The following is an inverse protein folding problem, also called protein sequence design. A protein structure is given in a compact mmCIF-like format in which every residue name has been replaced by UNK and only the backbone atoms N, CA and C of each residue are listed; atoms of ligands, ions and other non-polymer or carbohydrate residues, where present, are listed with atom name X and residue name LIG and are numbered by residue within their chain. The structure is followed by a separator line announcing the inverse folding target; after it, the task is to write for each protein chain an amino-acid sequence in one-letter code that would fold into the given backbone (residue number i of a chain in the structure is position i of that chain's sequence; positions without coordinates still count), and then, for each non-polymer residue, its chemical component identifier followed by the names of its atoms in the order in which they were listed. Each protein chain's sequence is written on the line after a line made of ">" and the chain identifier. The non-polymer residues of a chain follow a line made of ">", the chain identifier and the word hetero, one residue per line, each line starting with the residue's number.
data_IF_326082006533
#
_entry.id   IF_326082006533
#
_cell.length_a   1.000
_cell.length_b   1.000
_cell.length_c   1.000
_cell.angle_alpha   90.00
_cell.angle_beta   90.00
_cell.angle_gamma   90.00
#
_symmetry.space_group_name_H-M   'P 1'
#
loop_
_entity.id
_entity.type
_entity.pdbx_description
1 polymer ?
#
# COMPACT_ATOMS: atom_id res chain seq x y z
N UNK A 1 -14.95 7.03 5.83
CA UNK A 1 -14.12 6.47 5.09
C UNK A 1 -14.45 5.35 4.38
N UNK A 2 -14.57 4.22 5.47
CA UNK A 2 -15.16 3.00 4.04
C UNK A 2 -16.12 2.70 3.55
N UNK A 3 -16.94 3.46 3.56
CA UNK A 3 -18.32 3.73 2.60
C UNK A 3 -18.02 4.53 1.41
N UNK A 4 -16.72 5.45 1.79
CA UNK A 4 -15.82 5.91 0.29
C UNK A 4 -15.78 4.55 -0.33
N UNK A 5 -14.65 4.10 0.06
CA UNK A 5 -13.88 2.75 -0.40
C UNK A 5 -14.92 1.80 -1.37
N UNK A 6 -16.04 2.05 -0.81
CA UNK A 6 -17.25 0.93 -1.53
C UNK A 6 -17.48 1.29 -2.88
N UNK A 7 -17.22 2.50 -3.12
CA UNK A 7 -18.03 3.25 -4.44
C UNK A 7 -16.73 3.41 -5.62
N UNK A 8 -15.33 2.83 -5.33
CA UNK A 8 -14.11 3.19 -5.85
C UNK A 8 -13.84 2.30 -6.28
N UNK A 9 -13.39 1.30 -7.56
CA UNK A 9 -12.67 0.10 -7.91
C UNK A 9 -11.62 0.30 -7.94
N UNK A 10 -10.77 -1.45 -8.03
CA UNK A 10 -8.97 -1.11 -7.29
C UNK A 10 -8.68 -2.46 -8.76
N UNK A 11 -9.87 -3.14 -9.07
CA UNK A 11 -9.81 -3.80 -10.43
C UNK A 11 -11.19 -4.02 -11.38
N UNK A 12 -10.64 -4.11 -12.40
CA UNK A 12 -11.14 -4.53 -13.33
C UNK A 12 -12.17 -5.96 -13.93
N UNK A 13 -10.97 -6.61 -13.67
CA UNK A 13 -11.86 -8.11 -14.03
C UNK A 13 -11.30 -9.04 -12.93
N UNK A 14 -11.88 -9.68 -12.60
CA UNK A 14 -13.40 -8.78 -11.97
C UNK A 14 -13.17 -7.46 -11.31
N UNK A 15 -14.53 -7.17 -11.52
CA UNK A 15 -14.45 -5.72 -10.82
C UNK A 15 -14.93 -5.91 -8.94
N UNK A 16 -13.55 -5.29 -8.61
CA UNK A 16 -13.14 -5.17 -7.42
C UNK A 16 -13.27 -3.97 -6.67
N UNK A 17 -13.72 -3.58 -5.87
CA UNK A 17 -13.81 -2.14 -4.62
C UNK A 17 -12.24 -2.11 -4.13
N UNK A 18 -11.85 -0.59 -3.95
CA UNK A 18 -10.84 -0.51 -3.13
C UNK A 18 -11.33 -1.08 -1.88
N UNK A 19 -11.92 -0.83 -1.29
CA UNK A 19 -12.53 -1.98 -0.24
C UNK A 19 -12.26 -3.35 0.10
N UNK A 20 -13.06 -4.15 -0.65
CA UNK A 20 -12.58 -5.50 -1.00
C UNK A 20 -11.11 -5.96 -1.47
N UNK A 21 -10.51 -5.05 -2.22
CA UNK A 21 -9.34 -5.39 -2.53
C UNK A 21 -8.00 -4.88 -1.25
N UNK A 22 -8.63 -3.74 -0.28
CA UNK A 22 -7.98 -3.97 1.18
C UNK A 22 -8.14 -5.04 2.05
N UNK A 23 -9.04 -5.66 2.15
CA UNK A 23 -9.99 -6.34 3.04
C UNK A 23 -9.27 -7.81 2.59
N UNK A 24 -8.80 -7.96 1.17
CA UNK A 24 -8.50 -9.59 0.91
C UNK A 24 -6.87 -9.32 1.22
N UNK A 25 -6.26 -8.04 0.74
CA UNK A 25 -4.80 -7.93 1.50
C UNK A 25 -4.53 -7.90 3.19
N UNK A 26 -5.81 -7.57 3.57
CA UNK A 26 -5.60 -8.04 5.49
C UNK A 26 -5.64 -9.28 5.58
N UNK A 27 -6.71 -10.07 4.94
CA UNK A 27 -6.69 -11.66 4.79
C UNK A 27 -5.15 -12.45 5.07
N UNK A 28 -4.87 -11.81 4.07
CA UNK A 28 -3.53 -12.60 3.47
C UNK A 28 -2.16 -11.94 4.52
N UNK A 29 -2.61 -10.96 4.81
CA UNK A 29 -1.62 -10.15 5.65
C UNK A 29 -1.46 -11.53 7.16
N UNK A 30 -2.65 -11.72 7.50
CA UNK A 30 -2.89 -12.31 8.52
C UNK A 30 -2.90 -13.90 8.67
N UNK A 31 -2.84 -14.40 6.95
CA UNK A 31 -1.96 -15.89 7.10
C UNK A 31 -0.95 -15.72 6.71
N UNK A 32 -0.24 -14.69 6.45
CA UNK A 32 1.08 -14.88 6.49
C UNK A 32 1.64 -14.54 7.60
N UNK A 33 1.30 -14.03 8.79
CA UNK A 33 1.51 -13.23 9.95
C UNK A 33 1.91 -13.78 10.82
N UNK A 34 1.75 -15.43 10.70
CA UNK A 34 2.71 -16.44 11.76
C UNK A 34 3.76 -16.87 11.35
N UNK A 35 4.36 -17.01 10.04
CA UNK A 35 5.54 -17.05 9.56
C UNK A 35 6.70 -15.73 9.55
N UNK A 36 6.02 -14.46 10.37
CA UNK A 36 7.06 -13.35 10.05
C UNK A 36 8.07 -13.79 11.58
N UNK A 37 8.87 -12.70 11.90
CA UNK A 37 9.44 -12.60 13.45
C UNK A 37 8.48 -11.99 13.90
N UNK A 38 7.97 -12.17 15.08
CA UNK A 38 6.89 -12.00 16.00
C UNK A 38 7.27 -10.98 16.32
N UNK A 39 8.11 -9.95 17.24
CA UNK A 39 8.30 -8.83 17.64
C UNK A 39 8.62 -7.68 16.70
N UNK A 40 8.78 -8.40 15.23
CA UNK A 40 8.98 -6.90 14.64
C UNK A 40 7.91 -6.64 13.89
N UNK A 41 6.67 -8.13 13.77
CA UNK A 41 5.09 -7.98 13.48
C UNK A 41 4.46 -7.01 14.75
N UNK A 42 4.28 -7.64 15.83
CA UNK A 42 3.71 -6.90 16.60
C UNK A 42 4.18 -5.48 17.13
N UNK A 43 5.28 -5.02 16.69
CA UNK A 43 5.78 -3.90 17.52
C UNK A 43 5.18 -2.64 16.28
N UNK A 44 5.12 -3.22 15.03
CA UNK A 44 4.62 -2.69 13.57
C UNK A 44 3.12 -2.96 12.80
N UNK A 45 2.29 -3.53 13.35
CA UNK A 45 1.29 -4.35 12.72
C UNK A 45 0.41 -3.01 12.37
N UNK A 46 -0.02 -2.08 13.28
CA UNK A 46 -0.77 -0.53 12.78
C UNK A 46 -0.34 -0.11 11.35
N UNK A 47 1.12 -0.17 12.03
CA UNK A 47 1.91 0.83 10.55
C UNK A 47 1.44 0.12 8.72
N UNK A 48 1.62 -1.40 9.48
CA UNK A 48 1.50 -2.73 8.16
C UNK A 48 0.11 -2.74 7.86
N UNK A 49 -1.20 -1.91 8.55
CA UNK A 49 -2.33 -2.47 8.47
C UNK A 49 -2.54 -0.70 7.77
N UNK A 50 -2.39 0.16 7.83
CA UNK A 50 -2.16 1.70 7.76
C UNK A 50 -1.50 1.75 6.11
N UNK A 51 -0.40 0.75 5.71
CA UNK A 51 0.00 0.77 4.72
C UNK A 51 -1.06 0.15 3.51
N UNK A 52 -1.51 -1.22 3.79
CA UNK A 52 -2.63 -1.70 3.07
C UNK A 52 -3.80 -0.55 3.00
N UNK A 53 -4.16 -0.27 3.92
CA UNK A 53 -5.29 0.85 3.69
C UNK A 53 -5.04 2.15 2.79
N UNK A 54 -3.69 2.55 2.49
CA UNK A 54 -3.82 3.56 2.02
C UNK A 54 -2.80 3.62 1.04
N UNK A 55 -2.13 2.41 0.62
CA UNK A 55 -1.56 2.41 -0.86
C UNK A 55 -1.57 2.64 -2.05
N UNK A 56 -3.25 2.35 -2.14
CA UNK A 56 -4.36 2.33 -3.45
C UNK A 56 -5.30 3.18 -3.08
N UNK A 57 -5.17 4.30 -2.46
CA UNK A 57 -6.36 5.80 -2.33
C UNK A 57 -6.42 6.31 -3.19
N UNK A 58 -4.98 6.48 -4.02
CA UNK A 58 -4.77 7.35 -4.90
C UNK A 58 -5.77 6.68 -6.61
N UNK A 59 -5.75 5.66 -6.57
CA UNK A 59 -6.91 5.01 -7.37
C UNK A 59 -8.47 5.74 -7.33
N UNK A 60 -9.14 6.20 -6.26
CA UNK A 60 -9.98 7.35 -6.08
C UNK A 60 -10.10 8.28 -7.05
N UNK A 61 -9.24 8.49 -8.03
CA UNK A 61 -8.80 9.69 -8.53
C UNK A 61 -9.74 9.50 -9.77
N UNK A 62 -10.44 10.30 -10.74
CA UNK A 62 -11.50 10.09 -11.75
C UNK A 62 -10.50 9.66 -12.92
N UNK A 63 -9.56 9.72 -13.63
CA UNK A 63 -8.76 9.18 -14.19
C UNK A 63 -8.88 8.15 -14.31
N UNK A 64 -7.96 7.31 -12.92
CA UNK A 64 -8.06 6.11 -12.96
C UNK A 64 -9.09 4.89 -12.69
N UNK A 65 -10.86 5.87 -12.31
CA UNK A 65 -11.63 5.21 -12.30
C UNK A 65 -12.39 5.15 -13.85
N UNK A 66 -12.07 6.15 -14.55
CA UNK A 66 -12.60 5.98 -16.32
C UNK A 66 -11.86 4.69 -16.59
N UNK A 67 -10.70 4.61 -16.04
CA UNK A 67 -9.97 3.65 -17.11
C UNK A 67 -10.35 2.18 -16.51
N UNK A 68 -10.90 2.08 -15.61
CA UNK A 68 -11.18 0.44 -14.84
C UNK A 68 -12.58 0.45 -14.93
N UNK A 69 -13.55 0.92 -15.27
CA UNK A 69 -15.07 1.28 -15.59
C UNK A 69 -14.98 1.17 -16.69
N UNK A 70 -14.61 1.81 -17.76
CA UNK A 70 -14.95 2.59 -19.02
C UNK A 70 -13.60 2.43 -20.21
N UNK A 71 -12.31 1.64 -19.78
CA UNK A 71 -11.46 1.36 -20.60
C UNK A 71 -10.75 2.78 -20.87
N UNK A 72 -11.37 4.26 -21.22
CA UNK A 72 -10.32 5.53 -21.37
C UNK A 72 -9.61 5.58 -20.36
N UNK A 73 -8.29 5.57 -21.09
CA UNK A 73 -6.90 5.95 -20.89
C UNK A 73 -6.95 7.53 -20.89
N UNK A 74 -6.05 7.75 -19.97
CA UNK A 74 -5.87 9.38 -20.21
C UNK A 74 -3.68 9.55 -19.93
N UNK A 75 -3.33 10.26 -21.06
CA UNK A 75 -2.11 10.34 -21.41
C UNK A 75 -0.87 10.67 -19.96
N UNK A 76 -2.30 11.93 -19.32
CA UNK A 76 -1.49 12.55 -18.30
C UNK A 76 -2.00 11.98 -17.29
N UNK A 77 -2.47 10.71 -16.99
CA UNK A 77 -2.73 10.19 -15.41
C UNK A 77 -1.31 10.40 -14.65
N UNK A 78 -1.29 10.85 -13.31
CA UNK A 78 -0.40 10.28 -12.54
C UNK A 78 -0.85 9.12 -11.78
N UNK A 79 0.70 8.38 -11.93
CA UNK A 79 0.15 7.07 -10.92
C UNK A 79 -0.09 6.77 -9.83
N UNK A 80 -0.61 6.16 -9.27
CA UNK A 80 -2.05 6.35 -8.24
C UNK A 80 -1.07 6.10 -6.87
N UNK A 81 0.05 5.57 -7.01
CA UNK A 81 1.00 5.57 -5.53
C UNK A 81 1.54 6.89 -5.23
N UNK A 82 1.53 7.25 -6.23
CA UNK A 82 2.31 8.95 -5.79
C UNK A 82 1.06 10.23 -5.24
N UNK A 83 -0.44 9.25 -5.97
CA UNK A 83 -1.63 10.41 -5.45
C UNK A 83 -1.65 10.12 -3.93
N UNK A 84 -1.82 8.28 -3.57
CA UNK A 84 -2.03 8.32 -2.41
C UNK A 84 -1.15 8.26 -1.05
N UNK A 85 -0.04 9.02 -1.51
CA UNK A 85 0.74 9.74 -0.50
C UNK A 85 0.22 10.38 0.30
N UNK A 86 -0.96 11.92 -0.53
CA UNK A 86 -1.38 13.07 -0.88
C UNK A 86 -2.25 12.94 0.42
N UNK A 87 -2.74 11.54 0.47
CA UNK A 87 -3.77 11.04 1.63
C UNK A 87 -3.44 11.42 3.12
N UNK A 88 -2.11 11.10 3.34
CA UNK A 88 -1.27 11.63 4.20
C UNK A 88 -1.53 13.22 5.26
N UNK A 89 -2.43 13.16 5.99
CA UNK A 89 -2.79 14.70 6.66
C UNK A 89 -1.23 14.65 7.81
N UNK A 90 -1.48 15.72 8.54
CA UNK A 90 -0.56 16.09 9.63
C UNK A 90 -0.82 15.14 10.36
N UNK A 91 -2.38 15.21 11.20
CA UNK A 91 -2.33 14.14 12.44
C UNK A 91 -1.81 12.65 12.25
N UNK A 92 -1.99 12.39 11.14
CA UNK A 92 -1.70 10.50 10.82
C UNK A 92 -0.21 10.61 10.38
N UNK A 93 0.48 11.75 10.17
CA UNK A 93 1.73 12.12 9.89
C UNK A 93 2.26 11.87 11.68
N UNK A 94 1.83 12.67 12.46
CA UNK A 94 2.46 12.39 14.24
C UNK A 94 2.25 10.97 14.56
N UNK A 95 0.86 10.48 14.18
CA UNK A 95 0.53 9.20 14.70
C UNK A 95 1.69 8.33 13.91
N UNK A 96 2.13 8.00 12.82
CA UNK A 96 3.35 7.52 12.25
C UNK A 96 4.79 7.73 13.23
N UNK A 97 4.74 8.64 13.35
CA UNK A 97 5.88 9.59 14.46
C UNK A 97 6.06 9.27 15.76
N UNK A 98 5.12 8.35 16.11
CA UNK A 98 5.26 7.69 17.24
C UNK A 98 5.79 6.17 17.33
N UNK A 99 6.13 5.92 15.75
CA UNK A 99 6.55 4.44 15.97
C UNK A 99 8.23 4.51 15.81
N UNK A 100 8.52 5.59 15.71
CA UNK A 100 10.07 5.91 15.36
C UNK A 100 11.21 5.10 16.26
N UNK A 101 11.93 5.06 15.65
CA UNK A 101 13.65 4.80 16.52
C UNK A 101 14.29 5.77 16.32
N UNK A 102 15.48 5.28 17.09
CA UNK A 102 16.69 6.28 16.66
C UNK A 102 17.52 5.77 15.35
N UNK A 103 16.74 4.98 14.57
CA UNK A 103 17.43 4.11 13.35
C UNK A 103 16.65 4.49 12.32
N UNK A 104 15.07 4.76 12.34
CA UNK A 104 14.03 4.70 11.68
C UNK A 104 13.08 5.83 11.86
N UNK A 105 12.55 6.76 10.64
CA UNK A 105 11.52 7.24 10.25
C UNK A 105 10.69 7.14 9.93
N UNK A 106 9.12 5.78 10.21
CA UNK A 106 8.58 5.58 10.04
C UNK A 106 7.74 6.44 9.17
N UNK A 107 7.41 7.39 9.17
CA UNK A 107 6.43 8.46 7.98
C UNK A 107 7.50 8.36 6.80
N UNK A 108 8.59 8.44 7.21
CA UNK A 108 9.17 8.56 5.67
C UNK A 108 9.62 7.15 4.80
N UNK A 109 9.47 5.95 5.84
CA UNK A 109 9.32 4.66 5.18
C UNK A 109 7.80 4.81 4.69
N UNK A 110 7.32 4.60 5.45
CA UNK A 110 4.77 4.86 5.14
C UNK A 110 5.12 5.20 3.52
N UNK A 111 5.80 6.80 3.53
CA UNK A 111 5.65 7.40 1.58
C UNK A 111 6.15 6.37 1.21
N UNK A 112 7.49 5.99 1.29
CA UNK A 112 8.39 5.31 0.54
C UNK A 112 7.98 4.18 0.71
N UNK A 113 7.02 3.01 0.78
CA UNK A 113 6.49 1.76 0.64
C UNK A 113 5.23 2.23 -0.05
N UNK A 114 4.54 3.29 -0.11
CA UNK A 114 3.77 3.60 -1.02
C UNK A 114 3.74 3.77 -2.45
N UNK A 115 5.01 4.77 -2.04
CA UNK A 115 5.56 5.53 -3.74
C UNK A 115 5.79 4.44 -4.26
N UNK A 116 6.60 3.26 -3.92
CA UNK A 116 6.89 1.92 -4.86
C UNK A 116 6.44 0.97 -4.45
N UNK A 117 5.34 1.09 -4.19
CA UNK A 117 4.71 -0.51 -4.38
C UNK A 117 4.58 -0.91 -5.73
N UNK A 118 4.34 -0.43 -6.58
CA UNK A 118 4.18 -0.95 -8.08
C UNK A 118 5.77 -0.94 -8.52
N UNK A 119 7.07 -0.63 -7.94
CA UNK A 119 8.26 -0.66 -8.50
C UNK A 119 8.80 -1.77 -7.79
N UNK A 120 8.68 -2.40 -8.31
CA UNK A 120 9.36 -4.18 -7.87
C UNK A 120 10.57 -4.19 -8.97
N UNK A 121 11.86 -3.23 -8.41
CA UNK A 121 13.13 -3.77 -8.51
C UNK A 121 13.11 -5.47 -9.36
N UNK A 122 13.99 -5.42 -10.31
CA UNK A 122 14.32 -6.57 -11.79
C UNK A 122 13.89 -7.76 -10.64
N UNK A 123 13.36 -8.66 -11.32
CA UNK A 123 13.31 -10.21 -11.04
C UNK A 123 14.89 -10.30 -10.87
N UNK A 124 14.81 -11.11 -9.30
CA UNK A 124 16.43 -11.60 -8.94
C UNK A 124 15.67 -13.35 -8.30
N UNK A 125 17.03 -14.02 -8.26
CA UNK A 125 17.21 -15.58 -8.11
C UNK A 125 17.34 -15.75 -6.66
N UNK A 126 16.75 -16.96 -6.49
CA UNK A 126 16.65 -17.65 -5.28
C UNK A 126 18.16 -17.35 -4.61
N UNK A 127 19.04 -17.85 -5.27
CA UNK A 127 20.26 -17.80 -5.14
C UNK A 127 20.77 -16.71 -4.90
N UNK A 128 20.89 -15.38 -6.35
CA UNK A 128 21.20 -14.30 -5.23
C UNK A 128 20.41 -13.75 -4.14
N UNK A 129 19.25 -14.36 -3.51
CA UNK A 129 18.68 -14.14 -1.96
C UNK A 129 19.42 -14.58 -1.31
N UNK A 130 20.27 -15.97 -1.06
CA UNK A 130 20.98 -16.59 -0.11
C UNK A 130 21.95 -16.03 -0.12
N UNK A 131 22.59 -15.65 -0.89
CA UNK A 131 24.10 -15.17 -0.89
C UNK A 131 24.51 -13.79 -0.11
N UNK A 132 23.06 -12.79 -0.52
CA UNK A 132 22.97 -11.58 0.33
C UNK A 132 22.65 -11.57 1.51
N UNK A 133 22.25 -13.06 2.64
CA UNK A 133 21.87 -12.85 3.36
C UNK A 133 23.03 -13.52 4.75
N UNK A 134 24.38 -13.87 3.95
CA UNK A 134 25.73 -14.38 4.86
C UNK A 134 26.31 -12.96 4.63
#
# INVERSE_FOLDING_TARGET
>A
MYDLLKKYYAKSDPLITIFQHNEDLKNRYYQLKPYLPKEKVERHEDVIIKIIEYHDLGKMNKKFQNKVIGGKRASDEIPHEWLSIAFVNKDFKKWLKKFNNDNINIYTLFCYVIAYHHTRSKDFSIDELKNAII
#
